data_IF_539810091576
#
_entry.id   IF_539810091576
#
_cell.length_a   1.000
_cell.length_b   1.000
_cell.length_c   1.000
_cell.angle_alpha   90.00
_cell.angle_beta   90.00
_cell.angle_gamma   90.00
#
_symmetry.space_group_name_H-M   'P 1'
#
loop_
_entity.id
_entity.type
_entity.pdbx_description
1 polymer ?
#
# COMPACT_ATOMS: atom_id res chain seq x y z
N UNK A 1 13.80 -11.43 -57.35
CA UNK A 1 13.79 -12.72 -58.38
C UNK A 1 13.04 -13.78 -57.60
N UNK A 2 12.89 -14.79 -58.30
CA UNK A 2 12.03 -16.25 -57.74
C UNK A 2 13.18 -17.33 -58.36
N UNK A 3 12.55 -18.70 -58.84
CA UNK A 3 13.02 -19.66 -58.89
C UNK A 3 14.12 -20.26 -57.92
N UNK A 4 13.45 -21.62 -57.17
CA UNK A 4 12.65 -22.87 -57.63
C UNK A 4 13.19 -23.82 -58.07
N UNK A 5 13.25 -25.42 -58.36
CA UNK A 5 12.93 -26.40 -56.90
C UNK A 5 13.94 -27.78 -56.79
N UNK A 6 13.89 -28.73 -56.93
CA UNK A 6 13.17 -29.87 -56.40
C UNK A 6 13.75 -31.06 -56.00
N UNK A 7 12.90 -32.42 -55.06
CA UNK A 7 13.18 -33.83 -55.03
C UNK A 7 13.44 -33.92 -53.41
N UNK A 8 12.84 -35.03 -52.77
CA UNK A 8 12.35 -35.98 -53.56
C UNK A 8 11.49 -37.02 -52.44
N UNK A 9 11.21 -38.22 -53.00
CA UNK A 9 9.74 -38.77 -52.31
C UNK A 9 10.47 -39.79 -51.23
N UNK A 10 9.51 -39.99 -50.29
CA UNK A 10 9.21 -41.67 -49.40
C UNK A 10 8.16 -41.94 -48.80
N UNK A 11 7.19 -42.68 -48.85
CA UNK A 11 6.37 -43.40 -48.37
C UNK A 11 6.31 -44.84 -47.69
N UNK A 12 5.58 -44.46 -46.84
CA UNK A 12 4.67 -45.90 -46.07
C UNK A 12 3.61 -45.05 -45.14
N UNK A 13 2.67 -46.28 -45.07
CA UNK A 13 1.43 -46.46 -44.35
C UNK A 13 1.48 -47.37 -43.49
N UNK A 14 0.64 -47.73 -42.11
CA UNK A 14 -0.38 -48.42 -41.71
C UNK A 14 -1.17 -48.60 -41.32
N UNK A 15 -1.95 -49.04 -40.76
CA UNK A 15 -3.74 -48.94 -40.70
C UNK A 15 -4.49 -50.07 -39.89
N UNK A 16 -5.16 -49.89 -39.19
CA UNK A 16 -6.27 -51.11 -38.73
C UNK A 16 -5.97 -51.88 -37.54
N UNK A 17 -6.88 -51.73 -36.47
CA UNK A 17 -7.16 -52.26 -35.03
C UNK A 17 -8.93 -52.61 -35.38
N UNK A 18 -9.46 -54.21 -35.40
CA UNK A 18 -10.89 -54.03 -35.61
C UNK A 18 -10.59 -55.19 -34.43
N UNK A 19 -11.72 -54.88 -33.44
CA UNK A 19 -12.41 -55.32 -32.28
C UNK A 19 -13.49 -56.97 -32.60
N UNK A 20 -13.81 -57.17 -31.39
CA UNK A 20 -15.12 -58.08 -31.32
C UNK A 20 -15.49 -58.62 -29.79
N UNK A 21 -16.66 -59.04 -28.90
CA UNK A 21 -16.46 -59.60 -28.22
C UNK A 21 -16.75 -60.99 -28.22
N UNK A 22 -16.26 -61.98 -27.13
CA UNK A 22 -17.10 -63.28 -27.31
C UNK A 22 -17.02 -63.62 -25.70
N UNK A 23 -18.04 -64.69 -25.20
CA UNK A 23 -18.23 -64.79 -23.98
C UNK A 23 -17.73 -66.72 -24.02
N UNK A 24 -17.24 -67.31 -23.03
CA UNK A 24 -18.34 -68.51 -22.42
C UNK A 24 -17.25 -69.31 -20.93
N UNK A 25 -18.17 -69.49 -20.08
CA UNK A 25 -18.52 -70.30 -19.13
C UNK A 25 -16.97 -70.33 -17.99
N UNK A 26 -17.68 -70.66 -16.73
CA UNK A 26 -16.48 -70.40 -15.37
C UNK A 26 -16.38 -72.05 -15.17
N UNK A 27 -15.67 -72.13 -13.77
CA UNK A 27 -15.38 -73.38 -12.96
C UNK A 27 -14.79 -72.77 -12.00
N UNK A 28 -15.17 -73.26 -10.59
CA UNK A 28 -15.44 -72.88 -9.53
C UNK A 28 -14.23 -73.79 -8.32
N UNK A 29 -13.57 -72.86 -7.89
CA UNK A 29 -12.73 -73.77 -6.75
C UNK A 29 -12.51 -72.80 -4.96
N UNK A 30 -13.44 -73.12 -4.36
CA UNK A 30 -12.89 -72.71 -2.95
C UNK A 30 -12.50 -71.28 -2.54
N UNK A 31 -13.35 -70.94 -1.64
CA UNK A 31 -13.49 -70.07 -0.84
C UNK A 31 -12.10 -70.41 0.47
N UNK A 32 -11.30 -69.08 0.83
CA UNK A 32 -10.70 -69.48 1.93
C UNK A 32 -11.02 -68.12 2.48
N UNK A 33 -11.40 -67.90 3.95
CA UNK A 33 -11.72 -66.89 4.75
C UNK A 33 -10.79 -65.52 4.81
N UNK A 34 -11.51 -64.25 5.00
CA UNK A 34 -10.33 -63.18 5.50
C UNK A 34 -9.73 -63.36 6.62
N UNK A 35 -8.18 -63.35 5.69
CA UNK A 35 -7.68 -62.91 6.69
C UNK A 35 -7.51 -61.05 7.70
N UNK A 36 -7.46 -61.33 8.68
CA UNK A 36 -7.50 -59.73 9.41
C UNK A 36 -6.29 -58.84 9.74
N UNK A 37 -7.02 -57.74 8.66
CA UNK A 37 -6.02 -56.59 8.67
C UNK A 37 -5.60 -55.85 10.06
N UNK A 38 -4.07 -55.96 10.19
CA UNK A 38 -3.47 -55.29 10.81
C UNK A 38 -4.16 -53.78 11.17
N UNK A 39 -4.33 -53.03 12.47
CA UNK A 39 -4.38 -51.67 12.70
C UNK A 39 -3.29 -51.00 11.65
N UNK A 40 -3.96 -50.24 10.82
CA UNK A 40 -2.91 -49.47 10.12
C UNK A 40 -2.19 -48.08 10.97
N UNK A 41 -1.46 -48.24 11.50
CA UNK A 41 -0.80 -47.45 12.67
C UNK A 41 -1.52 -45.44 12.06
N UNK A 42 -2.08 -44.70 12.14
CA UNK A 42 -2.00 -43.49 12.23
C UNK A 42 -1.31 -42.61 12.50
N UNK A 43 -0.02 -42.91 11.93
CA UNK A 43 0.64 -41.54 11.93
C UNK A 43 0.15 -40.35 11.59
N UNK A 44 0.61 -39.41 12.50
CA UNK A 44 -0.80 -37.82 12.42
C UNK A 44 -0.38 -37.51 11.69
N UNK A 45 -1.26 -37.16 10.79
CA UNK A 45 -0.56 -36.06 9.38
C UNK A 45 -1.02 -34.93 9.80
N UNK A 46 0.43 -34.02 10.22
CA UNK A 46 0.56 -32.84 10.36
C UNK A 46 0.02 -32.19 8.99
N UNK A 47 -1.30 -31.50 9.44
CA UNK A 47 -2.01 -30.71 8.51
C UNK A 47 -0.87 -29.72 8.38
N UNK A 48 -0.12 -29.79 7.19
CA UNK A 48 0.81 -29.03 6.72
C UNK A 48 0.41 -27.88 6.01
N UNK A 49 -0.71 -26.93 6.26
CA UNK A 49 -1.11 -25.76 5.15
C UNK A 49 -0.92 -25.27 4.58
N UNK A 50 -0.68 -25.50 3.01
CA UNK A 50 0.64 -25.28 2.21
C UNK A 50 1.00 -23.76 2.15
N UNK A 51 2.05 -23.61 1.64
CA UNK A 51 3.01 -22.20 1.50
C UNK A 51 2.32 -21.88 0.25
N UNK A 52 1.23 -20.65 0.91
CA UNK A 52 0.48 -19.57 -0.16
C UNK A 52 1.83 -18.41 -0.85
N UNK A 53 2.48 -17.67 0.55
CA UNK A 53 3.28 -17.04 -0.64
C UNK A 53 4.44 -16.58 0.54
N UNK A 54 5.23 -15.90 -0.36
CA UNK A 54 6.91 -15.88 0.48
C UNK A 54 7.04 -14.05 0.58
N UNK A 55 7.00 -14.23 2.20
CA UNK A 55 7.78 -12.39 2.12
C UNK A 55 9.10 -12.57 2.38
N UNK A 56 9.91 -11.74 2.34
CA UNK A 56 11.34 -11.56 2.42
C UNK A 56 11.34 -10.11 3.42
N UNK A 57 12.45 -10.23 4.34
CA UNK A 57 12.89 -8.88 5.42
C UNK A 57 13.91 -8.74 4.97
N UNK A 58 14.49 -7.30 4.87
CA UNK A 58 15.67 -7.30 5.05
C UNK A 58 15.77 -5.68 6.00
N UNK A 59 16.92 -5.73 6.43
CA UNK A 59 17.47 -4.54 7.36
C UNK A 59 19.30 -4.03 7.20
N UNK A 60 19.19 -3.10 7.01
CA UNK A 60 20.68 -2.17 6.84
C UNK A 60 21.39 -2.36 8.09
N UNK A 61 20.89 -2.29 8.92
CA UNK A 61 21.82 -1.87 10.49
C UNK A 61 21.71 -3.41 10.95
N UNK A 62 20.56 -4.18 10.96
CA UNK A 62 20.09 -5.36 11.52
C UNK A 62 19.55 -4.99 12.93
N UNK A 63 19.67 -6.24 13.36
CA UNK A 63 18.92 -6.24 15.17
C UNK A 63 18.60 -7.27 15.37
N UNK A 64 18.01 -7.36 16.82
CA UNK A 64 17.06 -8.47 17.09
C UNK A 64 15.84 -7.83 17.32
N UNK A 65 14.83 -8.50 17.48
CA UNK A 65 13.20 -7.62 17.43
C UNK A 65 12.46 -6.89 16.91
N UNK A 66 12.90 -6.50 15.57
CA UNK A 66 13.23 -5.25 14.71
C UNK A 66 11.43 -5.17 14.72
N UNK A 67 10.55 -4.34 14.93
CA UNK A 67 9.49 -4.13 14.49
C UNK A 67 9.26 -3.69 12.69
N UNK A 68 8.31 -4.59 11.96
CA UNK A 68 8.08 -4.10 10.74
C UNK A 68 6.38 -3.85 10.31
N UNK A 69 6.11 -3.15 9.73
CA UNK A 69 4.36 -3.70 8.57
C UNK A 69 4.38 -3.46 7.65
N UNK A 70 3.62 -4.46 7.24
CA UNK A 70 3.04 -4.88 5.30
C UNK A 70 1.82 -4.55 4.97
N UNK A 71 1.82 -4.27 3.67
CA UNK A 71 0.46 -4.53 3.20
C UNK A 71 0.75 -5.73 2.72
N UNK A 72 0.00 -6.45 2.92
CA UNK A 72 -0.13 -7.92 1.90
C UNK A 72 -1.96 -8.14 1.20
N UNK A 73 -1.42 -7.99 -0.37
CA UNK A 73 -2.38 -8.64 -1.45
C UNK A 73 -2.39 -9.75 -1.05
N UNK A 74 -4.13 -10.70 -0.99
CA UNK A 74 -4.33 -11.99 -1.14
C UNK A 74 -4.81 -12.87 -2.34
N UNK A 75 -4.84 -13.57 -2.56
CA UNK A 75 -5.66 -14.15 -4.08
C UNK A 75 -7.05 -14.83 -3.31
N UNK A 76 -7.47 -14.64 -4.36
CA UNK A 76 -9.11 -15.31 -4.17
C UNK A 76 -9.45 -16.80 -3.51
N UNK A 77 -9.68 -17.17 -2.36
CA UNK A 77 -10.18 -18.63 -1.99
C UNK A 77 -8.90 -19.03 -1.23
N UNK A 78 -7.72 -18.30 -1.54
CA UNK A 78 -6.42 -19.06 -0.45
C UNK A 78 -6.40 -18.39 0.92
N UNK A 79 -7.12 -17.32 1.51
CA UNK A 79 -7.68 -17.30 3.09
C UNK A 79 -8.84 -17.10 3.14
N UNK A 80 -9.51 -18.51 3.73
CA UNK A 80 -10.90 -18.58 3.73
C UNK A 80 -11.58 -17.67 4.54
N UNK A 81 -13.15 -17.19 4.83
CA UNK A 81 -13.57 -16.91 6.00
C UNK A 81 -13.38 -17.61 6.92
N UNK A 82 -13.27 -16.62 8.41
CA UNK A 82 -12.60 -17.22 10.01
C UNK A 82 -10.66 -17.26 9.83
N UNK A 83 -10.12 -17.55 8.64
CA UNK A 83 -9.10 -17.84 8.90
C UNK A 83 -8.21 -16.48 8.60
N UNK A 84 -6.77 -16.23 9.17
CA UNK A 84 -6.05 -14.86 8.40
C UNK A 84 -4.85 -16.04 8.03
N UNK A 85 -3.72 -15.46 7.91
CA UNK A 85 -2.46 -15.46 7.49
C UNK A 85 -1.81 -15.70 9.01
N UNK A 86 -0.59 -16.99 9.33
CA UNK A 86 0.29 -17.25 10.26
C UNK A 86 1.70 -17.69 9.25
N UNK A 87 2.35 -17.60 9.89
CA UNK A 87 3.99 -18.20 9.77
C UNK A 87 4.59 -18.90 10.94
N UNK A 88 5.32 -20.05 10.72
CA UNK A 88 5.54 -20.63 11.24
C UNK A 88 7.19 -20.12 11.81
N UNK A 89 7.92 -19.38 10.70
CA UNK A 89 9.12 -18.23 10.92
C UNK A 89 8.57 -17.15 11.93
N UNK A 90 7.57 -16.64 12.31
CA UNK A 90 7.29 -15.45 13.00
C UNK A 90 6.08 -16.04 13.89
N UNK A 91 5.74 -17.22 14.89
CA UNK A 91 4.38 -17.13 15.38
C UNK A 91 3.54 -16.39 15.84
N UNK A 92 3.99 -15.21 16.08
CA UNK A 92 3.23 -13.94 16.71
C UNK A 92 2.97 -12.96 15.47
N UNK A 93 3.27 -13.49 14.30
CA UNK A 93 2.77 -12.74 13.05
C UNK A 93 1.42 -11.80 13.21
N UNK A 94 1.10 -10.87 13.46
CA UNK A 94 -0.14 -10.21 13.45
C UNK A 94 -0.70 -10.43 11.87
N UNK A 95 -1.95 -10.47 12.03
CA UNK A 95 -2.45 -10.41 10.52
C UNK A 95 -3.97 -9.42 10.49
N UNK A 96 -4.07 -7.87 9.74
CA UNK A 96 -5.46 -7.49 10.44
C UNK A 96 -5.86 -7.67 8.65
N UNK A 97 -6.88 -8.46 8.46
CA UNK A 97 -8.04 -8.49 7.35
C UNK A 97 -8.64 -6.80 7.37
N UNK A 98 -8.48 -6.28 5.78
CA UNK A 98 -9.31 -4.82 5.90
C UNK A 98 -10.11 -5.02 5.22
N UNK A 99 -10.22 -5.81 4.02
CA UNK A 99 -11.38 -6.12 3.19
C UNK A 99 -11.59 -7.55 2.56
N UNK A 100 -12.57 -7.96 1.40
CA UNK A 100 -12.91 -9.38 1.35
C UNK A 100 -12.73 -9.28 -0.01
N UNK A 101 -12.91 -10.96 -0.65
CA UNK A 101 -13.40 -10.64 -1.68
C UNK A 101 -15.57 -11.44 -1.80
N UNK A 102 -15.80 -11.40 -2.64
CA UNK A 102 -17.02 -11.72 -2.68
C UNK A 102 -17.81 -13.01 -1.91
N UNK A 103 -16.10 -14.22 -2.06
CA UNK A 103 -16.95 -15.37 -1.35
C UNK A 103 -16.56 -15.17 0.21
N UNK A 104 -16.06 -14.59 0.62
CA UNK A 104 -15.65 -13.81 2.05
C UNK A 104 -14.19 -14.13 2.73
N UNK A 105 -13.13 -14.96 1.44
CA UNK A 105 -11.40 -14.87 1.16
C UNK A 105 -11.10 -13.83 1.94
N UNK A 106 -10.40 -13.49 2.36
CA UNK A 106 -9.50 -12.20 2.98
C UNK A 106 -8.53 -11.58 1.46
N UNK A 107 -9.19 -10.63 1.25
CA UNK A 107 -8.47 -9.71 -0.30
C UNK A 107 -7.10 -8.97 0.17
N UNK A 108 -7.18 -8.46 0.93
CA UNK A 108 -6.20 -7.61 1.53
C UNK A 108 -6.29 -7.48 3.08
N UNK A 109 -4.89 -7.85 3.27
CA UNK A 109 -4.38 -7.64 5.16
C UNK A 109 -3.55 -6.64 5.25
N UNK A 110 -3.25 -6.13 6.64
CA UNK A 110 -2.06 -5.18 7.05
C UNK A 110 -1.50 -6.43 7.68
N UNK A 111 -0.20 -6.78 7.78
CA UNK A 111 0.57 -7.53 8.47
C UNK A 111 1.92 -7.10 9.30
N UNK A 112 1.80 -7.30 10.65
CA UNK A 112 2.61 -6.58 11.30
C UNK A 112 3.85 -7.41 12.67
N UNK A 113 4.52 -7.75 12.81
CA UNK A 113 5.58 -8.16 13.98
C UNK A 113 6.98 -7.84 13.93
N UNK A 114 7.40 -8.45 14.98
CA UNK A 114 8.95 -8.22 15.29
C UNK A 114 10.04 -9.78 14.61
N UNK A 115 10.70 -9.25 14.29
CA UNK A 115 11.95 -10.17 13.27
C UNK A 115 13.52 -9.93 13.42
N UNK A 116 14.34 -10.96 13.85
CA UNK A 116 15.72 -11.23 14.06
C UNK A 116 16.18 -11.24 12.61
N UNK A 117 16.98 -9.95 12.59
CA UNK A 117 17.15 -9.84 11.34
C UNK A 117 19.04 -9.23 11.30
N UNK A 118 19.68 -10.38 10.77
CA UNK A 118 20.82 -9.85 9.89
C UNK A 118 21.67 -8.66 9.30
N UNK A 119 22.49 -7.80 9.54
CA UNK A 119 23.13 -6.78 8.88
C UNK A 119 22.88 -6.67 7.34
N UNK A 120 22.00 -6.24 6.29
CA UNK A 120 22.25 -6.29 5.03
C UNK A 120 21.76 -7.74 4.61
N UNK A 121 21.36 -8.76 5.29
CA UNK A 121 20.90 -10.28 4.97
C UNK A 121 19.34 -10.02 4.49
N UNK A 122 18.99 -11.29 3.95
CA UNK A 122 17.33 -11.43 3.71
C UNK A 122 17.03 -12.98 4.60
N UNK A 123 15.95 -12.38 5.56
CA UNK A 123 14.82 -13.25 6.17
C UNK A 123 13.70 -13.38 5.60
N UNK A 124 13.50 -14.97 5.19
CA UNK A 124 12.05 -15.40 4.55
C UNK A 124 10.90 -15.63 5.75
N UNK A 125 9.99 -15.33 5.33
CA UNK A 125 8.90 -15.84 6.24
C UNK A 125 7.75 -16.29 5.54
N UNK A 126 7.72 -17.86 5.94
CA UNK A 126 6.69 -18.22 5.19
C UNK A 126 5.00 -18.42 5.09
N UNK A 127 4.35 -17.62 4.54
CA UNK A 127 3.01 -17.44 4.77
C UNK A 127 2.27 -18.61 4.29
N UNK A 128 1.17 -18.95 5.15
CA UNK A 128 -0.17 -20.10 5.45
C UNK A 128 -0.96 -19.48 5.92
N UNK A 129 -2.17 -19.53 5.19
CA UNK A 129 -3.56 -19.79 5.81
C UNK A 129 -3.51 -20.60 7.40
N UNK A 130 -3.97 -20.01 8.35
CA UNK A 130 -4.56 -20.80 9.13
C UNK A 130 -6.04 -19.99 10.13
N UNK A 131 -6.04 -20.88 11.16
CA UNK A 131 -6.99 -20.16 12.44
C UNK A 131 -6.25 -19.00 13.17
N UNK A 132 -7.07 -18.39 13.10
CA UNK A 132 -6.51 -16.66 13.80
C UNK A 132 -5.96 -17.67 15.30
N UNK A 133 -5.10 -16.73 15.61
CA UNK A 133 -4.10 -16.74 17.35
C UNK A 133 -5.41 -16.25 18.31
N UNK A 134 -5.09 -17.25 19.21
CA UNK A 134 -5.81 -16.62 20.42
C UNK A 134 -5.61 -15.35 20.72
N UNK A 135 -6.71 -14.86 21.45
CA UNK A 135 -6.67 -13.23 21.81
C UNK A 135 -6.31 -12.86 22.67
N UNK A 136 -4.50 -12.06 22.02
CA UNK A 136 -3.86 -11.49 22.91
C UNK A 136 -4.20 -10.13 22.62
N UNK A 137 -4.26 -9.07 23.96
CA UNK A 137 -4.36 -7.44 24.45
C UNK A 137 -3.50 -6.83 23.20
N UNK A 138 -4.46 -6.00 22.65
CA UNK A 138 -3.96 -5.20 21.67
C UNK A 138 -3.40 -4.02 22.16
N UNK A 139 -2.33 -3.68 21.49
CA UNK A 139 -1.39 -2.40 21.41
C UNK A 139 -2.16 -0.94 21.67
N UNK A 140 -2.42 -0.80 22.64
CA UNK A 140 -3.10 0.40 23.20
C UNK A 140 -2.46 2.02 23.11
N UNK A 141 -3.71 3.04 23.21
CA UNK A 141 -3.25 4.33 23.36
C UNK A 141 -2.44 4.89 24.56
N UNK A 142 -2.52 3.94 25.50
CA UNK A 142 -1.92 3.74 26.56
C UNK A 142 0.04 3.66 26.30
N UNK A 143 0.38 2.84 25.45
CA UNK A 143 1.51 2.83 24.75
C UNK A 143 1.88 3.83 24.41
N UNK A 144 1.46 4.91 23.75
CA UNK A 144 1.98 5.67 23.55
C UNK A 144 2.44 7.36 24.43
N UNK A 145 1.49 6.88 25.56
CA UNK A 145 2.02 7.62 27.07
C UNK A 145 2.80 6.99 27.63
N UNK A 146 3.11 5.75 27.60
CA UNK A 146 4.12 5.06 28.50
C UNK A 146 5.62 5.20 27.96
N UNK A 147 5.62 5.36 26.45
CA UNK A 147 6.56 5.51 25.45
C UNK A 147 6.64 7.16 25.58
N UNK A 148 6.49 7.86 26.16
CA UNK A 148 6.65 9.36 26.44
C UNK A 148 6.42 10.28 25.18
N UNK A 149 5.48 9.87 24.41
CA UNK A 149 5.75 10.29 22.84
C UNK A 149 5.10 12.23 22.87
N UNK A 150 5.98 12.81 21.99
CA UNK A 150 5.73 14.00 22.03
C UNK A 150 6.05 14.50 20.05
N UNK A 151 4.80 14.82 19.65
CA UNK A 151 4.97 15.33 18.11
C UNK A 151 4.30 16.84 18.14
N UNK A 152 5.08 17.77 17.20
CA UNK A 152 4.87 19.16 16.87
C UNK A 152 4.83 18.88 15.52
N UNK A 153 3.81 19.86 14.78
CA UNK A 153 4.19 20.04 13.56
C UNK A 153 3.31 22.04 13.60
N UNK A 154 4.92 22.57 13.24
CA UNK A 154 4.72 24.29 12.82
C UNK A 154 5.34 24.56 11.45
N UNK A 155 4.06 25.32 11.22
CA UNK A 155 4.52 26.26 10.00
C UNK A 155 4.60 27.65 9.74
N UNK A 156 5.65 28.36 10.25
CA UNK A 156 5.93 29.63 10.48
C UNK A 156 4.87 30.48 11.33
N UNK A 157 4.84 31.58 10.61
CA UNK A 157 3.38 32.40 11.24
C UNK A 157 2.08 32.12 11.13
N UNK A 158 1.67 30.94 10.54
CA UNK A 158 0.33 29.92 10.80
C UNK A 158 0.27 29.17 11.83
N UNK A 159 1.60 29.17 12.26
CA UNK A 159 1.23 28.49 14.10
C UNK A 159 1.56 27.43 13.84
N UNK A 160 1.14 26.23 15.32
CA UNK A 160 1.75 24.81 15.64
C UNK A 160 0.32 24.10 15.70
N UNK A 161 0.53 22.92 15.64
CA UNK A 161 -0.13 22.02 15.70
C UNK A 161 0.81 21.22 17.22
N UNK A 162 0.30 20.75 17.87
CA UNK A 162 1.08 19.72 19.16
C UNK A 162 0.19 18.47 19.43
N UNK A 163 1.28 17.55 20.01
CA UNK A 163 0.56 16.19 20.50
C UNK A 163 1.40 15.62 21.53
N UNK A 164 0.47 15.73 22.85
CA UNK A 164 1.04 15.30 24.08
C UNK A 164 0.02 14.42 25.12
N UNK A 165 0.61 13.86 25.82
CA UNK A 165 0.04 13.42 26.72
C UNK A 165 -1.52 12.64 26.93
N UNK A 166 -2.78 13.30 26.93
CA UNK A 166 -3.88 12.88 26.75
C UNK A 166 -4.49 13.17 25.54
N UNK A 167 -3.53 13.93 24.40
CA UNK A 167 -3.76 14.07 22.70
C UNK A 167 -3.60 12.67 22.57
N UNK A 168 -2.98 11.32 23.07
CA UNK A 168 -2.98 10.49 22.37
C UNK A 168 -4.34 9.56 22.49
N UNK A 169 -5.17 9.93 23.32
CA UNK A 169 -6.75 9.05 23.63
C UNK A 169 -7.74 9.56 22.89
N UNK A 170 -7.60 10.53 21.83
CA UNK A 170 -8.08 11.36 21.05
C UNK A 170 -7.91 11.06 19.16
N UNK A 171 -7.52 9.69 19.00
CA UNK A 171 -7.83 9.88 17.55
C UNK A 171 -8.88 9.76 16.62
N UNK A 172 -8.86 10.30 15.41
CA UNK A 172 -9.80 10.71 14.91
C UNK A 172 -10.18 9.48 14.00
N UNK A 173 -8.94 8.30 14.13
CA UNK A 173 -9.19 7.05 13.58
C UNK A 173 -8.17 6.21 13.97
N UNK A 174 -8.88 4.90 14.13
CA UNK A 174 -8.05 3.90 14.40
C UNK A 174 -7.71 2.76 13.02
N UNK A 175 -6.79 2.82 12.38
CA UNK A 175 -6.53 2.13 11.62
C UNK A 175 -6.45 0.81 11.37
N UNK A 176 -5.44 0.17 12.53
CA UNK A 176 -4.99 -0.97 12.96
C UNK A 176 -5.24 -1.07 14.25
N UNK A 177 -6.05 -2.34 14.92
CA UNK A 177 -5.70 -2.75 16.57
C UNK A 177 -5.45 -4.12 16.32
N UNK A 178 -4.50 -4.43 17.16
CA UNK A 178 -3.73 -5.90 17.65
C UNK A 178 -2.43 -5.79 18.35
N UNK A 179 -2.17 -6.94 18.75
CA UNK A 179 -1.11 -7.14 19.45
C UNK A 179 0.17 -7.27 19.51
N UNK A 180 0.70 -6.69 18.25
CA UNK A 180 1.83 -6.85 17.99
C UNK A 180 2.35 -5.33 16.90
N UNK A 181 1.04 -4.53 16.62
CA UNK A 181 0.97 -2.93 16.21
C UNK A 181 -0.39 -2.73 15.99
N UNK A 182 -0.58 -1.51 16.73
CA UNK A 182 -1.86 -0.31 16.87
C UNK A 182 -1.55 0.72 15.60
N UNK A 183 -2.35 0.84 14.92
CA UNK A 183 -2.26 2.16 14.03
C UNK A 183 -3.71 3.09 14.16
N UNK A 184 -3.12 4.42 14.53
CA UNK A 184 -4.41 5.34 14.59
C UNK A 184 -4.01 7.27 13.67
N UNK A 185 -4.54 7.39 13.14
CA UNK A 185 -5.16 8.72 12.83
C UNK A 185 -5.35 10.04 13.29
N UNK A 186 -4.01 11.07 13.49
CA UNK A 186 -4.37 12.29 14.60
C UNK A 186 -4.61 13.27 13.65
N UNK A 187 -5.58 14.54 13.85
CA UNK A 187 -5.58 15.84 13.33
C UNK A 187 -5.36 16.60 14.60
N UNK A 188 -4.98 18.04 14.16
CA UNK A 188 -4.89 19.44 14.88
C UNK A 188 -4.87 20.46 13.64
N UNK A 189 -6.05 21.51 14.16
CA UNK A 189 -5.55 22.51 12.73
C UNK A 189 -4.13 23.26 13.15
N UNK A 190 -3.37 24.04 12.31
CA UNK A 190 -2.74 24.68 12.48
C UNK A 190 -2.60 26.15 12.45
N UNK A 191 -2.95 26.85 14.14
CA UNK A 191 -3.28 28.19 14.67
C UNK A 191 -4.37 28.24 14.22
N UNK A 192 -5.00 29.61 13.49
CA UNK A 192 -6.27 30.17 13.29
C UNK A 192 -6.64 29.93 11.63
N UNK A 193 -5.99 29.33 11.07
CA UNK A 193 -6.37 29.48 9.45
C UNK A 193 -7.23 28.40 9.14
N UNK A 194 -8.24 28.56 8.38
CA UNK A 194 -9.56 28.15 8.25
C UNK A 194 -9.11 26.54 6.94
N UNK A 195 -8.00 26.56 6.36
CA UNK A 195 -7.65 25.37 5.55
C UNK A 195 -6.25 24.54 6.57
N UNK A 196 -5.70 25.33 6.95
CA UNK A 196 -4.69 24.23 7.21
C UNK A 196 -4.75 23.33 8.33
N UNK A 197 -4.23 22.04 8.47
CA UNK A 197 -4.59 21.33 8.84
C UNK A 197 -3.17 19.78 9.15
N UNK A 198 -2.30 20.23 10.59
CA UNK A 198 -1.46 19.08 10.67
C UNK A 198 -2.12 17.63 10.90
N UNK A 199 -1.27 16.76 10.36
CA UNK A 199 -2.04 15.10 10.62
C UNK A 199 -1.27 14.20 10.83
N UNK A 200 -1.33 13.21 11.70
CA UNK A 200 -0.04 11.85 11.74
C UNK A 200 -0.89 11.00 11.68
N UNK A 201 -0.56 9.98 11.01
CA UNK A 201 -0.14 8.48 11.37
C UNK A 201 0.60 8.02 11.99
N UNK A 202 0.20 7.02 12.97
CA UNK A 202 1.24 6.59 13.93
C UNK A 202 1.09 5.47 14.25
N UNK A 203 1.91 4.51 14.74
CA UNK A 203 1.78 2.54 14.88
C UNK A 203 2.71 3.03 16.15
N UNK A 204 2.04 2.19 17.00
CA UNK A 204 2.79 1.60 18.29
C UNK A 204 2.40 0.40 17.89
N UNK A 205 4.47 -0.01 18.07
CA UNK A 205 4.25 -1.45 18.17
C UNK A 205 4.70 -2.15 19.80
N UNK A 206 4.02 -3.73 19.64
CA UNK A 206 4.87 -4.24 21.30
C UNK A 206 6.27 -4.11 21.46
N UNK A 207 6.60 -3.86 22.32
CA UNK A 207 7.80 -3.27 23.10
C UNK A 207 7.89 -1.99 22.84
N UNK A 208 7.57 -1.07 22.33
CA UNK A 208 7.14 0.63 22.75
C UNK A 208 7.47 1.18 21.39
N UNK A 209 8.41 0.26 20.71
CA UNK A 209 8.77 1.16 19.34
C UNK A 209 7.80 1.81 18.93
N UNK A 210 7.64 3.43 18.35
CA UNK A 210 6.69 4.37 17.73
C UNK A 210 7.32 4.74 16.47
N UNK A 211 7.04 4.64 15.14
CA UNK A 211 6.77 5.19 13.94
C UNK A 211 5.79 6.27 13.17
N UNK A 212 6.10 7.12 12.80
CA UNK A 212 5.21 8.55 12.71
C UNK A 212 5.04 8.93 11.31
N UNK A 213 4.19 9.03 10.87
CA UNK A 213 3.46 9.96 9.39
C UNK A 213 3.33 10.83 9.15
N UNK A 214 4.21 12.31 9.44
CA UNK A 214 3.51 13.38 9.36
C UNK A 214 2.83 14.15 8.05
N UNK A 215 1.94 14.90 7.88
CA UNK A 215 1.66 15.89 6.44
C UNK A 215 1.00 16.78 7.48
N UNK A 216 0.39 18.05 6.37
CA UNK A 216 -0.13 19.11 6.37
C UNK A 216 -0.90 19.43 5.28
N UNK A 217 -2.20 19.18 5.22
CA UNK A 217 -3.23 19.64 4.24
C UNK A 217 -3.80 21.18 3.79
N UNK A 218 -4.20 21.68 3.22
CA UNK A 218 -4.50 22.86 2.57
C UNK A 218 -5.88 22.44 1.84
N UNK A 219 -6.80 22.87 2.53
CA UNK A 219 -7.98 22.69 1.89
C UNK A 219 -9.31 22.06 2.25
N UNK A 220 -10.51 22.80 2.01
CA UNK A 220 -11.64 21.71 2.47
C UNK A 220 -12.75 22.04 1.73
N UNK A 221 -13.49 20.86 1.61
CA UNK A 221 -14.63 21.09 0.30
C UNK A 221 -15.65 22.41 -0.15
N UNK A 222 -15.77 22.72 1.27
CA UNK A 222 -16.79 23.93 1.39
C UNK A 222 -16.39 24.92 1.85
N UNK A 223 -15.15 25.28 2.48
CA UNK A 223 -14.48 26.33 3.19
C UNK A 223 -14.12 27.42 2.35
N UNK A 224 -14.80 28.68 2.73
CA UNK A 224 -14.70 29.88 1.67
C UNK A 224 -12.86 29.73 1.61
N UNK A 225 -12.24 30.79 0.59
CA UNK A 225 -11.45 31.59 0.57
C UNK A 225 -9.97 30.37 0.63
N UNK A 226 -10.09 29.41 -0.15
CA UNK A 226 -8.85 28.19 -0.48
C UNK A 226 -7.77 29.48 -1.21
N UNK A 227 -6.22 29.14 -1.00
CA UNK A 227 -5.58 29.93 -1.39
C UNK A 227 -4.23 29.33 -0.81
N UNK A 228 -2.81 29.47 -1.53
CA UNK A 228 -1.58 29.24 -1.13
C UNK A 228 -1.49 29.74 0.42
N UNK A 229 -0.53 28.86 0.88
CA UNK A 229 0.27 29.56 2.08
C UNK A 229 1.51 29.04 2.18
N UNK A 230 2.52 29.90 2.13
CA UNK A 230 4.14 29.80 2.18
C UNK A 230 4.73 30.32 3.15
N UNK A 231 4.94 29.06 3.98
CA UNK A 231 6.10 29.53 5.42
C UNK A 231 6.94 28.01 5.67
N UNK A 232 8.16 28.22 6.85
CA UNK A 232 8.89 27.30 7.06
C UNK A 232 8.50 26.10 7.59
N UNK A 233 7.99 24.91 6.87
CA UNK A 233 7.40 23.93 7.76
C UNK A 233 8.23 22.81 8.58
N UNK A 234 7.84 22.73 9.94
CA UNK A 234 8.96 22.02 10.85
C UNK A 234 7.76 20.61 11.40
N UNK A 235 9.00 19.37 11.47
CA UNK A 235 7.96 18.60 12.06
C UNK A 235 9.66 17.89 13.70
N UNK A 236 8.75 18.21 14.85
CA UNK A 236 9.58 17.51 16.03
C UNK A 236 8.82 16.45 16.76
N UNK A 237 9.50 15.52 17.08
CA UNK A 237 9.26 14.04 17.52
C UNK A 237 10.49 13.50 18.57
N UNK A 238 9.64 13.33 19.90
CA UNK A 238 10.28 13.17 21.00
C UNK A 238 11.01 14.49 21.45
N UNK A 239 11.09 15.30 20.86
CA UNK A 239 12.07 16.47 21.40
C UNK A 239 13.13 16.55 20.20
N UNK A 240 13.60 16.12 19.60
CA UNK A 240 14.57 16.29 18.07
C UNK A 240 13.41 16.53 16.85
N UNK A 241 13.87 17.90 16.59
CA UNK A 241 13.36 18.26 14.96
C UNK A 241 13.61 17.48 14.05
N UNK A 242 12.86 16.35 13.36
CA UNK A 242 13.01 15.41 12.56
C UNK A 242 13.06 16.14 10.94
N UNK A 243 12.54 17.27 10.28
CA UNK A 243 12.15 17.77 9.28
C UNK A 243 12.09 19.49 9.87
N UNK A 244 12.74 20.04 8.48
CA UNK A 244 12.37 21.76 8.91
C UNK A 244 12.79 21.80 7.27
N UNK A 245 11.97 22.59 5.75
CA UNK A 245 11.86 23.36 5.08
C UNK A 245 11.21 24.20 4.42
N UNK A 246 11.72 25.62 4.04
CA UNK A 246 10.71 26.40 3.30
C UNK A 246 9.21 25.49 2.32
N UNK A 247 8.22 25.53 2.35
CA UNK A 247 7.00 24.93 1.71
C UNK A 247 5.65 26.11 1.84
N UNK A 248 5.46 26.10 0.01
CA UNK A 248 4.88 26.93 -0.55
C UNK A 248 3.58 26.01 -0.71
N UNK A 249 2.72 25.25 0.12
CA UNK A 249 1.39 24.50 -0.14
C UNK A 249 0.48 25.24 -0.84
N UNK A 250 0.05 25.54 -1.73
CA UNK A 250 -0.67 25.61 -2.78
C UNK A 250 -2.56 25.23 -2.27
N UNK A 251 -3.02 25.81 -2.71
CA UNK A 251 -4.51 25.31 -2.38
C UNK A 251 -4.95 24.09 -2.89
N UNK A 252 -5.69 22.82 -1.91
CA UNK A 252 -5.95 21.61 -1.87
C UNK A 252 -4.92 20.61 -2.43
N UNK A 253 -3.49 21.13 -1.81
CA UNK A 253 -2.48 20.09 -1.77
C UNK A 253 -2.27 19.37 -0.29
N UNK A 254 -1.34 18.42 -0.03
CA UNK A 254 -1.07 17.78 1.04
C UNK A 254 0.59 17.71 1.07
N UNK A 255 1.24 17.96 1.84
CA UNK A 255 2.60 18.04 1.83
C UNK A 255 2.91 17.04 3.48
N UNK A 256 3.77 15.47 2.74
CA UNK A 256 4.66 15.00 3.93
C UNK A 256 5.54 15.61 4.37
N UNK A 257 5.97 15.64 6.04
CA UNK A 257 7.00 16.34 6.43
C UNK A 257 8.43 15.16 6.52
N UNK A 258 8.38 14.97 5.69
CA UNK A 258 9.29 13.71 5.35
C UNK A 258 10.87 14.16 4.40
N UNK A 259 11.99 13.65 4.72
CA UNK A 259 13.33 13.86 4.10
C UNK A 259 13.70 13.20 2.77
N UNK A 260 14.83 13.84 2.22
CA UNK A 260 15.64 12.88 1.28
C UNK A 260 15.90 11.34 1.56
N UNK A 261 15.98 11.52 2.74
CA UNK A 261 16.54 9.46 2.99
C UNK A 261 15.55 9.16 4.21
N UNK A 262 14.77 9.76 5.24
CA UNK A 262 13.70 9.19 5.62
C UNK A 262 12.58 9.83 5.58
N UNK A 263 11.52 8.44 5.33
CA UNK A 263 9.82 8.11 4.35
C UNK A 263 9.04 8.58 5.55
N UNK A 264 9.66 7.87 7.15
CA UNK A 264 8.40 7.99 7.90
C UNK A 264 9.59 8.29 9.09
N UNK A 265 8.80 8.85 10.84
CA UNK A 265 10.00 8.95 11.24
C UNK A 265 9.69 8.48 13.09
N UNK A 266 11.04 7.62 13.38
CA UNK A 266 10.85 7.14 14.47
C UNK A 266 11.18 8.02 15.78
N UNK A 267 10.61 7.37 17.17
CA UNK A 267 10.59 7.77 18.20
C UNK A 267 12.34 7.61 18.39
N UNK A 268 12.64 6.31 18.26
CA UNK A 268 13.83 5.67 18.51
C UNK A 268 15.07 6.01 17.32
N UNK A 269 15.46 4.77 17.04
CA UNK A 269 16.27 4.40 15.93
C UNK A 269 15.29 3.89 14.95
N UNK A 270 15.77 4.15 13.77
CA UNK A 270 14.72 3.25 12.86
C UNK A 270 15.40 2.17 12.22
N UNK A 271 14.55 0.82 12.58
CA UNK A 271 15.29 -0.11 12.35
C UNK A 271 15.39 -0.65 11.16
N UNK A 272 15.52 0.24 10.16
CA UNK A 272 15.41 0.13 8.35
C UNK A 272 14.86 -1.32 7.52
N UNK A 273 14.09 -1.40 8.42
CA UNK A 273 13.56 -3.12 7.77
C UNK A 273 12.56 -2.82 5.99
N UNK A 274 12.72 -2.94 5.43
CA UNK A 274 12.11 -3.18 3.96
C UNK A 274 11.60 -4.61 3.47
N UNK A 275 10.34 -4.61 3.61
CA UNK A 275 9.44 -5.89 2.99
C UNK A 275 9.92 -5.58 1.59
N UNK A 276 10.08 -7.25 0.75
CA UNK A 276 10.21 -7.47 -0.45
C UNK A 276 8.72 -8.95 -0.62
N UNK A 277 8.04 -8.44 -1.64
CA UNK A 277 6.77 -9.89 -1.58
C UNK A 277 7.37 -10.19 -2.46
N UNK A 278 6.79 -11.95 -2.53
CA UNK A 278 6.55 -12.79 -3.60
C UNK A 278 5.62 -12.00 -4.76
N UNK A 279 6.35 -11.54 -5.94
CA UNK A 279 5.77 -10.68 -6.82
C UNK A 279 5.04 -12.02 -7.60
N UNK A 280 5.60 -12.58 -8.09
CA UNK A 280 4.70 -13.56 -9.09
C UNK A 280 2.76 -14.16 -8.32
N UNK A 281 3.27 -14.42 -6.78
CA UNK A 281 1.87 -14.59 -5.93
C UNK A 281 1.21 -13.00 -5.60
N UNK A 282 1.88 -11.92 -5.50
CA UNK A 282 1.28 -10.48 -5.68
C UNK A 282 0.28 -10.27 -7.19
N UNK A 283 0.93 -10.24 -8.14
CA UNK A 283 0.44 -10.58 -9.32
C UNK A 283 -0.63 -12.03 -9.56
N UNK A 284 -0.63 -12.41 -8.99
CA UNK A 284 -1.79 -13.69 -8.86
C UNK A 284 -3.17 -13.85 -8.81
N UNK A 285 -2.86 -12.36 -7.17
CA UNK A 285 -3.81 -11.68 -6.68
C UNK A 285 -4.61 -10.94 -7.70
N UNK A 286 -4.86 -11.08 -8.76
CA UNK A 286 -5.11 -9.82 -10.03
C UNK A 286 -5.51 -8.55 -9.15
N UNK A 287 -4.69 -8.38 -8.25
CA UNK A 287 -5.17 -6.92 -7.76
C UNK A 287 -4.14 -5.95 -8.21
N UNK A 288 -3.08 -6.27 -9.51
CA UNK A 288 -2.52 -5.95 -10.09
C UNK A 288 -2.40 -6.22 -11.51
N UNK A 289 -1.85 -6.17 -12.72
CA UNK A 289 -1.56 -6.49 -13.89
C UNK A 289 -0.69 -7.80 -14.04
N UNK A 290 -0.33 -8.49 -14.62
CA UNK A 290 0.35 -9.59 -14.58
C UNK A 290 1.47 -9.12 -15.92
N UNK A 291 2.24 -8.52 -15.18
CA UNK A 291 3.89 -8.04 -15.92
C UNK A 291 4.98 -9.71 -15.90
N UNK A 292 4.93 -9.88 -17.32
CA UNK A 292 5.94 -10.96 -17.68
C UNK A 292 7.28 -11.21 -17.14
N UNK A 293 8.01 -9.49 -17.59
CA UNK A 293 9.19 -9.20 -17.64
C UNK A 293 9.96 -9.51 -16.67
N UNK A 294 11.36 -9.58 -16.58
CA UNK A 294 12.03 -10.02 -15.15
C UNK A 294 13.04 -8.65 -15.72
N UNK A 295 13.30 -7.95 -14.56
CA UNK A 295 13.93 -7.09 -15.16
C UNK A 295 15.61 -7.09 -14.00
N UNK A 296 16.63 -6.96 -14.50
CA UNK A 296 17.95 -7.44 -13.63
C UNK A 296 18.23 -5.96 -12.67
N UNK A 297 19.09 -6.62 -11.92
CA UNK A 297 19.70 -5.71 -11.17
C UNK A 297 20.47 -4.16 -11.06
N UNK A 298 21.08 -4.42 -12.36
CA UNK A 298 21.82 -3.43 -12.90
C UNK A 298 21.14 -2.72 -13.69
N UNK A 299 19.83 -2.81 -14.35
CA UNK A 299 18.95 -2.12 -15.28
C UNK A 299 18.78 -0.72 -15.22
N UNK A 300 19.05 0.06 -16.28
CA UNK A 300 19.01 1.19 -16.41
C UNK A 300 17.78 1.95 -15.67
N UNK A 301 16.56 1.27 -15.62
CA UNK A 301 15.46 1.56 -14.89
C UNK A 301 15.81 2.43 -13.76
N UNK A 302 16.50 1.80 -12.94
CA UNK A 302 17.50 2.06 -11.42
C UNK A 302 17.62 3.53 -11.31
N UNK A 303 18.17 4.33 -12.61
CA UNK A 303 18.81 5.19 -12.80
C UNK A 303 17.58 6.71 -13.12
N UNK A 304 16.10 6.33 -13.35
CA UNK A 304 15.26 6.97 -13.87
C UNK A 304 14.06 6.95 -12.15
N UNK A 305 14.11 6.08 -11.55
CA UNK A 305 13.68 5.94 -10.18
C UNK A 305 14.03 6.99 -8.97
N UNK A 306 13.44 7.75 -8.65
CA UNK A 306 13.78 8.92 -7.46
C UNK A 306 13.86 7.69 -6.46
N UNK A 307 14.86 8.14 -5.61
CA UNK A 307 15.77 7.89 -4.81
C UNK A 307 15.63 8.90 -3.26
N UNK A 308 15.21 9.91 -3.61
CA UNK A 308 15.27 11.20 -2.49
C UNK A 308 13.36 11.45 -2.13
N UNK A 309 13.15 11.77 -1.30
CA UNK A 309 11.73 12.80 -1.46
C UNK A 309 12.20 14.56 -1.02
N UNK A 310 11.57 15.02 -1.39
CA UNK A 310 11.29 16.59 -1.12
C UNK A 310 9.89 16.85 -0.94
N UNK A 311 8.96 17.68 0.29
CA UNK A 311 7.65 17.99 -0.63
C UNK A 311 7.35 18.52 -1.61
N UNK A 312 6.56 18.12 -2.45
CA UNK A 312 5.18 18.60 -3.20
C UNK A 312 6.45 18.08 -4.63
N UNK A 313 7.83 17.94 -4.71
CA UNK A 313 8.45 17.52 -5.73
C UNK A 313 7.20 17.04 -7.10
N UNK A 314 7.95 16.81 -8.13
CA UNK A 314 7.37 16.29 -9.26
C UNK A 314 7.63 14.82 -9.29
N UNK A 315 8.18 14.39 -8.53
CA UNK A 315 8.57 12.88 -8.62
C UNK A 315 8.86 12.40 -9.83
N UNK A 316 8.15 11.45 -10.23
CA UNK A 316 7.95 10.96 -12.10
C UNK A 316 6.99 11.08 -12.79
N UNK A 317 6.12 12.00 -12.10
CA UNK A 317 5.08 12.24 -12.85
C UNK A 317 5.44 13.82 -14.31
N UNK A 318 4.19 13.66 -15.43
CA UNK A 318 4.70 14.39 -16.27
C UNK A 318 4.49 16.17 -15.30
N UNK A 319 5.38 17.34 -16.39
CA UNK A 319 5.33 17.97 -15.53
C UNK A 319 4.28 19.05 -16.50
N UNK A 320 4.03 18.49 -17.59
CA UNK A 320 2.32 19.05 -17.89
C UNK A 320 1.62 17.52 -18.41
N UNK A 321 0.97 17.40 -17.33
CA UNK A 321 0.12 16.27 -17.15
C UNK A 321 -1.39 16.33 -18.33
N UNK A 322 -1.62 15.34 -19.13
CA UNK A 322 -2.40 15.71 -20.79
C UNK A 322 -1.62 15.88 -21.50
N UNK A 323 -0.63 16.22 -21.97
CA UNK A 323 0.35 16.01 -23.54
C UNK A 323 0.35 14.56 -23.80
N UNK A 324 0.17 14.99 -25.59
CA UNK A 324 0.34 13.31 -26.02
C UNK A 324 1.80 12.89 -26.24
N UNK A 325 1.43 11.71 -26.03
CA UNK A 325 3.17 10.90 -26.50
C UNK A 325 3.28 10.12 -25.18
N UNK A 326 4.82 9.38 -25.35
CA UNK A 326 4.91 8.64 -24.56
C UNK A 326 5.86 9.56 -22.83
N UNK A 327 5.08 8.46 -21.89
CA UNK A 327 6.08 9.17 -20.43
C UNK A 327 5.81 8.14 -19.90
N UNK A 328 6.66 7.55 -18.57
CA UNK A 328 6.85 6.73 -17.65
C UNK A 328 5.67 6.40 -16.78
N UNK A 329 5.00 7.58 -16.63
CA UNK A 329 3.42 7.60 -15.94
C UNK A 329 2.16 7.13 -16.64
N UNK A 330 2.44 7.08 -17.97
CA UNK A 330 1.21 6.47 -19.01
C UNK A 330 1.14 4.90 -19.00
N UNK A 331 0.06 3.85 -18.62
CA UNK A 331 -0.21 2.73 -18.88
C UNK A 331 -0.83 2.16 -17.88
N UNK A 332 -0.92 1.12 -17.67
CA UNK A 332 -2.01 0.54 -16.77
C UNK A 332 -1.62 0.31 -15.66
N UNK A 333 -0.58 0.64 -15.16
CA UNK A 333 0.59 0.88 -13.44
C UNK A 333 1.80 1.95 -14.58
N UNK A 334 2.20 3.14 -13.62
CA UNK A 334 3.24 3.39 -13.74
C UNK A 334 4.66 2.96 -13.73
N UNK A 335 5.51 3.16 -14.14
CA UNK A 335 6.73 2.49 -14.57
C UNK A 335 7.35 2.49 -12.91
N UNK A 336 7.08 3.44 -12.19
CA UNK A 336 7.68 2.97 -10.40
C UNK A 336 6.89 1.99 -10.22
N UNK A 337 5.66 1.77 -10.37
CA UNK A 337 4.84 0.33 -9.69
C UNK A 337 5.16 -0.62 -10.20
N UNK A 338 5.34 -0.34 -11.58
CA UNK A 338 5.45 -1.73 -12.56
C UNK A 338 7.23 -2.37 -12.18
N UNK A 339 8.08 -1.33 -11.97
CA UNK A 339 9.54 -1.73 -11.38
C UNK A 339 9.67 -2.58 -10.15
N UNK A 340 8.20 -2.36 -8.95
CA UNK A 340 8.66 -3.04 -8.31
C UNK A 340 8.09 -4.60 -8.34
N UNK A 341 7.39 -5.08 -9.32
CA UNK A 341 6.96 -6.27 -9.79
C UNK A 341 7.97 -7.10 -10.93
N UNK A 342 8.23 -6.08 -11.09
CA UNK A 342 9.59 -6.98 -12.70
C UNK A 342 10.35 -6.81 -12.01
N UNK A 343 10.79 -6.07 -10.88
CA UNK A 343 12.41 -6.44 -10.46
C UNK A 343 12.47 -7.27 -8.90
N UNK A 344 11.39 -7.93 -8.68
CA UNK A 344 11.38 -8.93 -7.55
C UNK A 344 11.36 -8.32 -6.41
N UNK A 345 10.13 -6.93 -6.41
CA UNK A 345 10.37 -6.05 -5.01
C UNK A 345 11.97 -5.44 -4.55
N UNK A 346 12.78 -5.24 -5.83
CA UNK A 346 14.08 -4.56 -5.10
C UNK A 346 13.68 -3.67 -4.45
N UNK A 347 14.33 -3.57 -3.06
CA UNK A 347 14.02 -1.83 -2.34
C UNK A 347 14.28 -0.68 -2.63
N UNK A 348 15.30 -0.48 -3.51
CA UNK A 348 15.10 0.75 -4.45
C UNK A 348 14.02 1.01 -5.59
N UNK A 349 13.30 -0.25 -5.83
CA UNK A 349 11.92 0.12 -6.59
C UNK A 349 10.53 0.10 -5.34
N UNK A 350 10.53 -0.31 -4.19
CA UNK A 350 10.30 -0.21 -3.42
C UNK A 350 9.97 1.36 -2.93
N UNK A 351 11.05 1.66 -2.25
CA UNK A 351 11.19 3.23 -2.32
C UNK A 351 10.57 4.18 -3.38
N UNK A 352 11.21 3.99 -4.36
CA UNK A 352 10.45 5.05 -5.49
C UNK A 352 9.03 4.71 -5.45
N UNK A 353 8.39 3.40 -5.29
CA UNK A 353 6.89 3.33 -5.06
C UNK A 353 6.26 4.81 -4.19
N UNK A 354 6.73 4.45 -2.37
CA UNK A 354 6.70 5.52 -1.92
C UNK A 354 6.76 7.00 -2.39
N UNK A 355 7.88 7.06 -2.52
CA UNK A 355 8.25 8.65 -3.32
C UNK A 355 7.16 9.45 -4.24
N UNK A 356 7.14 8.40 -5.26
CA UNK A 356 5.89 9.33 -5.83
C UNK A 356 4.59 9.10 -5.43
N UNK A 357 4.13 8.06 -4.60
CA UNK A 357 3.37 8.31 -3.61
C UNK A 357 2.94 9.27 -2.86
N UNK A 358 3.87 10.01 -2.38
CA UNK A 358 4.00 11.43 -1.42
C UNK A 358 4.15 12.23 -2.36
N UNK A 359 4.92 11.92 -3.57
CA UNK A 359 4.76 13.53 -4.50
C UNK A 359 3.32 13.77 -4.95
N UNK A 360 2.55 12.56 -5.17
CA UNK A 360 0.78 12.74 -5.46
C UNK A 360 0.22 14.31 -4.24
N UNK A 361 0.70 14.67 -3.89
CA UNK A 361 0.19 15.42 -2.96
C UNK A 361 0.42 17.23 -3.41
N UNK A 362 1.41 17.06 -4.61
CA UNK A 362 1.71 18.11 -5.51
C UNK A 362 0.37 19.05 -6.32
N UNK A 363 -1.08 18.19 -6.32
CA UNK A 363 -1.64 18.27 -7.01
C UNK A 363 -2.99 18.73 -6.40
N UNK A 364 -3.84 19.53 -6.70
CA UNK A 364 -5.11 20.44 -6.09
C UNK A 364 -6.30 19.76 -5.79
N UNK A 365 -5.82 18.07 -5.40
CA UNK A 365 -6.94 17.28 -5.64
C UNK A 365 -7.15 17.05 -3.99
N UNK A 366 -7.36 17.29 -3.25
CA UNK A 366 -7.52 16.59 -1.61
C UNK A 366 -8.29 17.92 -1.50
N UNK A 367 -9.71 17.45 -1.67
CA UNK A 367 -10.87 17.98 -1.08
C UNK A 367 -11.06 17.09 -0.15
N UNK A 368 -11.06 17.47 1.21
CA UNK A 368 -11.25 16.74 2.14
C UNK A 368 -13.11 17.37 2.81
N UNK A 369 -14.12 16.53 2.90
CA UNK A 369 -15.27 16.90 3.66
C UNK A 369 -15.05 17.39 5.19
N UNK A 370 -15.31 18.76 5.43
CA UNK A 370 -15.38 19.30 6.57
C UNK A 370 -15.76 18.95 7.57
N UNK A 371 -16.92 18.20 7.59
CA UNK A 371 -17.56 17.96 8.81
C UNK A 371 -17.50 16.20 9.07
N UNK A 372 -16.87 16.14 7.79
CA UNK A 372 -16.62 14.29 8.53
C UNK A 372 -14.57 13.90 8.89
N UNK A 373 -14.31 14.98 8.12
CA UNK A 373 -12.97 15.27 8.13
C UNK A 373 -12.39 13.99 7.06
N UNK A 374 -13.01 13.62 6.14
CA UNK A 374 -12.80 12.23 5.18
C UNK A 374 -12.67 12.89 3.88
N UNK A 375 -12.48 11.52 2.71
CA UNK A 375 -12.64 12.11 1.31
C UNK A 375 -13.80 12.06 1.66
N UNK A 376 -14.60 12.75 0.66
CA UNK A 376 -16.45 13.33 0.48
C UNK A 376 -17.01 11.93 -0.19
N UNK A 377 -18.09 11.82 0.79
CA UNK A 377 -18.95 10.49 0.24
C UNK A 377 -19.58 11.33 -1.46
N UNK A 378 -19.86 10.64 -2.28
CA UNK A 378 -20.10 10.80 -3.77
C UNK A 378 -21.98 11.13 -3.63
N UNK A 379 -22.22 10.37 -2.69
CA UNK A 379 -23.87 10.17 -2.79
C UNK A 379 -24.54 11.91 -1.93
N UNK A 380 -23.81 12.32 -1.08
CA UNK A 380 -23.92 13.82 -0.01
C UNK A 380 -23.57 15.01 -1.36
N UNK A 381 -22.83 14.81 -2.17
CA UNK A 381 -22.53 16.00 -2.91
C UNK A 381 -22.39 15.62 -4.73
N UNK A 382 -24.02 14.77 -5.31
CA UNK A 382 -23.97 14.69 -6.83
C UNK A 382 -24.25 15.63 -7.83
N UNK A 383 -24.56 16.78 -7.07
CA UNK A 383 -24.05 17.98 -8.09
C UNK A 383 -22.87 18.72 -8.16
N UNK A 384 -22.59 18.71 -7.44
CA UNK A 384 -20.90 19.50 -7.25
C UNK A 384 -19.81 19.28 -7.74
N UNK A 385 -19.42 20.75 -8.46
CA UNK A 385 -18.24 20.52 -9.55
C UNK A 385 -17.22 21.48 -9.16
N UNK A 386 -16.02 20.54 -9.12
CA UNK A 386 -14.56 22.01 -8.78
C UNK A 386 -14.90 23.46 -9.54
N UNK A 387 -14.64 24.09 -8.33
CA UNK A 387 -14.36 25.36 -9.77
C UNK A 387 -13.31 25.58 -9.84
N UNK A 388 -13.18 26.77 -11.00
CA UNK A 388 -11.99 26.66 -12.04
C UNK A 388 -10.84 27.49 -10.90
N UNK A 389 -9.72 27.38 -11.63
CA UNK A 389 -8.45 27.55 -10.61
C UNK A 389 -7.90 26.51 -9.77
N UNK A 390 -8.67 25.76 -9.71
CA UNK A 390 -8.17 23.81 -8.67
C UNK A 390 -6.52 23.42 -9.21
N UNK A 391 -6.22 23.83 -10.48
CA UNK A 391 -5.12 22.84 -11.27
C UNK A 391 -5.88 21.65 -11.42
N UNK A 392 -6.90 21.47 -11.64
CA UNK A 392 -7.69 20.44 -11.79
C UNK A 392 -8.75 20.68 -13.60
N UNK A 393 -8.13 19.89 -14.16
CA UNK A 393 -8.60 19.90 -15.61
C UNK A 393 -9.75 19.02 -15.99
N UNK A 394 -10.79 18.99 -16.83
CA UNK A 394 -11.86 17.99 -17.50
C UNK A 394 -12.73 17.76 -16.64
N UNK A 395 -13.11 19.22 -15.45
CA UNK A 395 -13.96 18.91 -14.09
C UNK A 395 -15.48 19.61 -14.59
N UNK A 396 -15.95 18.98 -15.77
CA UNK A 396 -17.44 19.68 -16.33
C UNK A 396 -17.85 20.27 -15.63
N UNK A 397 -19.14 20.69 -15.91
CA UNK A 397 -20.11 21.93 -15.65
C UNK A 397 -21.52 21.06 -14.02
N UNK A 398 -21.74 22.00 -13.20
CA UNK A 398 -22.56 21.90 -12.42
C UNK A 398 -24.30 22.04 -13.08
N UNK A 399 -25.31 20.75 -13.23
CA UNK A 399 -26.37 20.84 -13.49
C UNK A 399 -27.45 21.18 -12.26
N UNK A 400 -26.79 22.19 -11.30
CA UNK A 400 -27.72 22.36 -10.61
C UNK A 400 -27.06 24.15 -9.96
N UNK A 401 -25.59 24.44 -10.95
CA UNK A 401 -25.17 25.98 -10.91
C UNK A 401 -23.98 25.36 -9.32
N UNK A 402 -23.81 24.31 -8.72
CA UNK A 402 -22.97 24.01 -7.21
C UNK A 402 -21.66 23.87 -7.69
N UNK A 403 -20.90 24.54 -7.33
CA UNK A 403 -19.01 24.46 -7.58
C UNK A 403 -19.10 24.50 -5.94
N UNK A 404 -17.32 24.54 -5.63
CA UNK A 404 -16.57 24.38 -5.20
C UNK A 404 -16.43 25.81 -4.75
N UNK A 405 -15.85 26.44 -3.69
CA UNK A 405 -15.55 27.47 -3.22
C UNK A 405 -14.37 27.85 -4.25
N UNK A 406 -14.22 29.04 -4.69
CA UNK A 406 -13.15 29.77 -5.81
C UNK A 406 -11.96 29.70 -5.05
N UNK A 407 -10.71 29.08 -5.53
CA UNK A 407 -9.41 29.23 -5.19
C UNK A 407 -8.93 30.42 -5.43
N UNK A 408 -8.05 31.19 -4.50
CA UNK A 408 -7.31 32.28 -5.40
C UNK A 408 -5.78 32.15 -4.70
N UNK A 409 -4.84 32.97 -5.49
CA UNK A 409 -3.49 32.80 -5.47
C UNK A 409 -2.84 32.01 -6.53
N UNK A 410 -2.14 31.46 -5.94
CA UNK A 410 -1.24 30.47 -7.33
C UNK A 410 -1.74 29.33 -7.50
N UNK A 411 -2.26 28.35 -8.57
CA UNK A 411 -2.48 27.66 -9.27
C UNK A 411 -1.48 26.13 -9.15
N UNK A 412 -2.29 25.36 -8.11
CA UNK A 412 -1.55 24.40 -8.41
C UNK A 412 -0.94 23.62 -9.77
N UNK A 413 0.00 22.50 -9.87
CA UNK A 413 0.10 21.72 -11.06
C UNK A 413 -0.56 21.20 -12.19
N UNK A 414 -0.99 21.00 -12.84
CA UNK A 414 -1.85 21.24 -13.83
C UNK A 414 -2.29 19.03 -13.59
N UNK A 415 -3.15 19.01 -12.85
CA UNK A 415 -3.99 17.53 -13.13
C UNK A 415 -4.75 17.03 -13.65
N UNK A 416 -4.82 16.20 -14.88
CA UNK A 416 -5.91 16.03 -16.20
C UNK A 416 -6.86 14.48 -15.32
N UNK A 417 -7.78 14.73 -15.36
CA UNK A 417 -8.38 13.86 -14.85
C UNK A 417 -8.35 12.20 -16.08
N UNK A 418 -8.42 12.90 -17.37
CA UNK A 418 -8.21 11.65 -18.35
C UNK A 418 -7.11 11.14 -18.61
N UNK A 419 -5.99 11.58 -17.93
CA UNK A 419 -4.22 11.30 -17.90
C UNK A 419 -3.50 10.65 -16.70
N UNK A 420 -3.98 11.11 -15.34
CA UNK A 420 -3.97 10.95 -14.23
C UNK A 420 -3.16 9.20 -14.14
N UNK A 421 -2.01 8.90 -13.78
CA UNK A 421 -1.59 7.71 -13.27
C UNK A 421 -2.20 7.14 -12.12
N UNK A 422 -2.51 5.64 -11.75
CA UNK A 422 -2.91 5.15 -9.87
C UNK A 422 -1.55 5.63 -9.33
N UNK A 423 -2.11 7.18 -8.33
CA UNK A 423 -1.69 7.23 -7.31
C UNK A 423 -1.71 7.05 -5.85
N UNK A 424 -0.49 6.24 -4.79
CA UNK A 424 -1.07 5.56 -4.08
C UNK A 424 -1.30 4.21 -4.06
N UNK A 425 -1.62 3.86 -4.60
CA UNK A 425 -2.45 2.45 -4.87
C UNK A 425 -1.60 1.28 -4.31
N UNK A 426 -0.38 1.50 -5.08
CA UNK A 426 0.62 0.36 -5.00
C UNK A 426 1.39 0.51 -4.31
N UNK A 427 1.52 1.74 -3.29
CA UNK A 427 2.43 2.62 -1.80
C UNK A 427 1.28 1.50 -0.91
N UNK A 428 0.20 1.91 -1.09
CA UNK A 428 -1.04 1.34 0.01
C UNK A 428 -0.97 -0.37 0.00
N UNK A 429 -0.82 -0.91 -1.16
CA UNK A 429 -0.85 -2.45 -1.12
C UNK A 429 0.70 -3.23 -0.78
N UNK A 430 1.76 -2.22 -1.09
CA UNK A 430 2.98 -2.86 -0.37
C UNK A 430 3.65 -2.54 1.04
N UNK A 431 2.85 -1.18 1.54
CA UNK A 431 3.06 -0.45 3.00
C UNK A 431 2.10 -1.05 3.95
N UNK A 432 0.59 -0.70 3.86
CA UNK A 432 -0.63 -0.97 4.91
C UNK A 432 -0.70 0.68 5.32
N UNK A 433 0.33 1.84 5.19
CA UNK A 433 -0.01 3.10 5.31
C UNK A 433 -1.42 3.60 4.95
N UNK A 434 -2.45 3.79 5.86
CA UNK A 434 -3.45 4.66 5.46
C UNK A 434 -3.75 5.84 5.03
N UNK A 435 -2.84 6.53 5.45
CA UNK A 435 -2.20 7.78 3.82
C UNK A 435 -2.33 7.33 2.48
N UNK A 436 -1.68 6.86 2.46
CA UNK A 436 -1.70 6.12 0.76
C UNK A 436 -3.35 5.65 0.36
N UNK A 437 -4.06 4.61 1.05
CA UNK A 437 -5.21 4.45 0.54
C UNK A 437 -6.22 5.69 0.75
N UNK A 438 -6.05 6.79 1.76
CA UNK A 438 -6.79 7.90 1.51
C UNK A 438 -6.70 8.79 0.37
N UNK A 439 -5.07 8.64 -0.13
CA UNK A 439 -4.93 9.13 -1.26
C UNK A 439 -5.07 8.50 -2.48
N UNK A 440 -6.00 7.28 -2.47
CA UNK A 440 -6.65 7.11 -3.49
C UNK A 440 -7.87 7.07 -3.62
N UNK A 441 -8.60 7.60 -1.82
CA UNK A 441 -9.87 7.93 -2.14
C UNK A 441 -10.15 9.63 -2.38
N UNK A 442 -9.00 9.97 -1.99
CA UNK A 442 -9.15 11.54 -2.54
C UNK A 442 -8.91 11.86 -4.19
N UNK A 443 -8.31 11.21 -4.95
CA UNK A 443 -8.24 10.64 -6.17
C UNK A 443 -9.54 10.18 -6.82
N UNK A 444 -10.10 9.29 -6.15
CA UNK A 444 -11.62 8.73 -6.85
C UNK A 444 -12.94 10.11 -6.29
N UNK A 445 -12.39 10.80 -5.58
CA UNK A 445 -13.27 12.07 -4.65
C UNK A 445 -13.18 13.43 -6.14
N UNK A 446 -11.74 13.51 -6.30
CA UNK A 446 -11.58 14.54 -7.27
C UNK A 446 -11.43 13.74 -8.55
N UNK A 447 -11.98 13.15 -9.07
CA UNK A 447 -12.94 12.82 -10.93
C UNK A 447 -13.96 12.41 -10.25
N UNK A 448 -14.77 12.88 -9.16
CA UNK A 448 -16.07 12.77 -9.17
C UNK A 448 -17.31 14.36 -9.29
N UNK A 449 -16.36 15.19 -8.11
CA UNK A 449 -16.65 16.41 -8.50
C UNK A 449 -15.67 17.39 -9.54
#
# INVERSE_FOLDING_TARGET
>A
MSLVPPCRAGVRALALIAGALAWVAAASAATPGPAASAPASQAGAADATPLLAKLTLSSRPGGEGLPFTVGQPLRQGDVPAGMVLRSPDLPQLQCVVKNRWPDGSAKFAILSGHADLKPRLFAYVGLRAGPAPEAAAAVDTGSLRRAGVTARIEFGEFGTAGWNAGDWDKPVRTVVSGPQMSAWTYRKPIGADAHLVAWLEVRAYQGGAVEVLPWIENGYLNVPGPTAKSATASFTLGGTQRFSQPLTLLNHQRAVLAGPEALTHWLGADPQVVPAHDTDYFMATRLVPHYRGATGRDSPLFKRLPTEYTPLMQGSYHSAMGTTGYHPSIGLLPEWDVAYLSTRADPRAYRAVLINAYAAGRYGIHYRDEKTQRPLAFASHPNLVMHTGSGVADTGDSSTGRYTPAPGGAVPPTFKVSHHPSMGYMAYLVSGWSYFMEQTQLLATANFI
#
